data_IF_489722639045
#
_entry.id   IF_489722639045
#
_cell.length_a   1.000
_cell.length_b   1.000
_cell.length_c   1.000
_cell.angle_alpha   90.00
_cell.angle_beta   90.00
_cell.angle_gamma   90.00
#
_symmetry.space_group_name_H-M   'P 1'
#
loop_
_entity.id
_entity.type
_entity.pdbx_description
1 polymer ?
#
# COMPACT_ATOMS: atom_id res chain seq x y z
N UNK A 1 -45.14 -5.24 8.79
CA UNK A 1 -44.86 -4.91 7.33
C UNK A 1 -44.29 -3.22 7.06
N UNK A 2 -42.79 -3.13 7.44
CA UNK A 2 -41.67 -2.16 7.16
C UNK A 2 -41.83 -2.08 5.84
N UNK A 3 -42.31 -0.84 5.50
CA UNK A 3 -42.19 -0.77 3.58
C UNK A 3 -40.96 -0.33 3.19
N UNK A 4 -40.11 -1.04 2.40
CA UNK A 4 -39.04 -1.23 2.07
C UNK A 4 -38.81 0.24 1.42
N UNK A 5 -38.46 1.51 2.26
CA UNK A 5 -37.62 2.29 1.19
C UNK A 5 -37.31 1.89 0.12
N UNK A 6 -37.47 2.60 -0.62
CA UNK A 6 -37.04 2.50 -2.05
C UNK A 6 -35.50 3.30 -2.13
N UNK A 7 -34.56 2.25 -2.46
CA UNK A 7 -33.31 2.73 -2.36
C UNK A 7 -33.12 3.88 -3.17
N UNK A 8 -33.37 5.09 -2.86
CA UNK A 8 -32.72 6.52 -4.33
C UNK A 8 -31.54 6.30 -4.68
N UNK A 9 -32.07 5.86 -6.05
CA UNK A 9 -30.72 5.89 -6.89
C UNK A 9 -30.16 7.29 -6.94
N UNK A 10 -28.77 7.65 -6.68
CA UNK A 10 -28.20 8.78 -6.55
C UNK A 10 -27.34 9.16 -7.95
N UNK A 11 -26.76 8.28 -8.93
CA UNK A 11 -26.13 8.28 -9.71
C UNK A 11 -24.62 8.04 -9.40
N UNK A 12 -24.24 8.08 -7.81
CA UNK A 12 -22.96 7.69 -7.85
C UNK A 12 -22.70 6.27 -7.63
N UNK A 13 -24.15 5.13 -8.08
CA UNK A 13 -23.83 3.90 -7.69
C UNK A 13 -22.15 3.08 -8.27
N UNK A 14 -21.75 4.11 -9.28
CA UNK A 14 -20.43 3.37 -9.31
C UNK A 14 -19.06 4.64 -9.86
N UNK A 15 -19.22 5.36 -8.86
CA UNK A 15 -18.47 6.31 -8.79
C UNK A 15 -17.31 6.00 -7.55
N UNK A 16 -16.50 5.97 -7.70
CA UNK A 16 -14.93 5.29 -6.96
C UNK A 16 -13.62 6.35 -7.08
N UNK A 17 -13.04 6.19 -6.32
CA UNK A 17 -11.49 7.03 -6.59
C UNK A 17 -11.27 6.48 -7.81
N UNK A 18 -10.26 7.52 -8.56
CA UNK A 18 -9.24 6.94 -9.28
C UNK A 18 -7.87 7.14 -8.98
N UNK A 19 -7.58 5.49 -8.70
CA UNK A 19 -6.60 5.17 -8.18
C UNK A 19 -5.29 4.78 -9.19
N UNK A 20 -5.77 5.02 -10.52
CA UNK A 20 -4.29 5.24 -12.07
C UNK A 20 -3.40 5.78 -11.05
N UNK A 21 -3.17 6.63 -10.29
CA UNK A 21 -2.03 7.53 -9.94
C UNK A 21 -0.93 6.80 -8.84
N UNK A 22 -1.82 5.68 -8.02
CA UNK A 22 -0.80 4.47 -7.60
C UNK A 22 -0.73 3.18 -9.20
N UNK A 23 -1.30 2.58 -9.71
CA UNK A 23 -1.38 1.56 -10.44
C UNK A 23 -2.21 1.23 -11.53
N UNK A 24 -2.28 1.13 -12.38
CA UNK A 24 -3.73 1.03 -13.75
C UNK A 24 -5.01 0.01 -13.26
N UNK A 25 -4.54 -1.09 -12.24
CA UNK A 25 -5.43 -2.55 -11.83
C UNK A 25 -4.52 -2.71 -11.02
N UNK A 26 -5.84 -3.95 -10.39
CA UNK A 26 -5.19 -5.30 -9.45
C UNK A 26 -3.51 -6.07 -10.10
N UNK A 27 -3.81 -6.14 -11.48
CA UNK A 27 -3.06 -6.84 -12.17
C UNK A 27 -1.82 -5.79 -12.88
N UNK A 28 -1.82 -5.35 -12.62
CA UNK A 28 -0.88 -3.97 -13.10
C UNK A 28 0.89 -4.90 -12.59
N UNK A 29 1.71 -4.93 -13.62
CA UNK A 29 2.53 -5.80 -13.65
C UNK A 29 4.17 -5.04 -12.37
N UNK A 30 3.65 -3.68 -12.24
CA UNK A 30 4.41 -2.50 -11.37
C UNK A 30 4.06 -2.99 -9.93
N UNK A 31 2.87 -3.65 -9.10
CA UNK A 31 2.65 -3.99 -7.90
C UNK A 31 4.16 -4.99 -7.83
N UNK A 32 4.03 -6.25 -8.51
CA UNK A 32 5.28 -7.59 -8.54
C UNK A 32 6.49 -6.77 -8.41
N UNK A 33 6.91 -5.65 -9.27
CA UNK A 33 8.05 -5.40 -9.25
C UNK A 33 8.35 -4.33 -8.04
N UNK A 34 7.51 -3.33 -7.47
CA UNK A 34 7.01 -2.94 -6.53
C UNK A 34 7.63 -3.40 -5.07
N UNK A 35 6.80 -4.92 -5.09
CA UNK A 35 6.98 -5.81 -3.54
C UNK A 35 8.21 -6.37 -3.77
N UNK A 36 8.77 -6.92 -4.56
CA UNK A 36 10.22 -7.09 -4.72
C UNK A 36 11.22 -6.40 -4.46
N UNK A 37 11.26 -5.05 -4.94
CA UNK A 37 12.29 -4.17 -4.46
C UNK A 37 11.98 -3.60 -3.39
N UNK A 38 10.72 -3.47 -2.68
CA UNK A 38 10.59 -3.43 -1.33
C UNK A 38 10.78 -4.58 -0.11
N UNK A 39 10.87 -5.85 -0.56
CA UNK A 39 11.72 -6.83 0.24
C UNK A 39 13.17 -6.89 0.28
N UNK A 40 13.91 -6.29 -1.00
CA UNK A 40 15.11 -6.04 -1.12
C UNK A 40 15.61 -4.85 -0.19
N UNK A 41 14.89 -4.08 -0.67
CA UNK A 41 15.04 -2.87 0.48
C UNK A 41 14.65 -3.04 1.84
N UNK A 42 14.37 -3.41 2.89
CA UNK A 42 13.92 -4.46 3.92
C UNK A 42 14.76 -5.16 4.36
N UNK A 43 15.46 -5.88 3.29
CA UNK A 43 16.81 -6.49 3.59
C UNK A 43 17.92 -6.14 3.86
N UNK A 44 18.19 -4.99 3.04
CA UNK A 44 19.52 -4.52 2.87
C UNK A 44 19.12 -3.48 4.44
N UNK A 45 17.99 -3.07 4.62
CA UNK A 45 18.06 -2.21 6.23
C UNK A 45 18.28 -2.75 6.73
N UNK A 46 17.95 -3.99 7.34
CA UNK A 46 18.09 -4.96 8.59
C UNK A 46 19.54 -5.04 8.16
N UNK A 47 19.95 -5.90 7.35
CA UNK A 47 21.48 -6.15 7.23
C UNK A 47 22.29 -4.90 7.55
N UNK A 48 21.89 -3.29 7.46
CA UNK A 48 22.68 -2.63 7.46
C UNK A 48 22.52 -2.18 9.07
N UNK A 49 21.68 -1.76 9.53
CA UNK A 49 20.81 -1.16 11.03
C UNK A 49 20.51 -1.92 12.02
N UNK A 50 20.29 -3.18 11.37
CA UNK A 50 19.75 -4.00 12.92
C UNK A 50 21.09 -4.51 14.03
N UNK A 51 20.47 -4.03 15.23
CA UNK A 51 21.24 -4.06 16.22
C UNK A 51 22.60 -3.17 16.44
N UNK A 52 22.85 -2.15 15.42
CA UNK A 52 23.62 -1.26 15.46
C UNK A 52 23.39 0.23 15.54
N UNK A 53 22.54 0.36 15.70
CA UNK A 53 21.94 1.51 15.74
C UNK A 53 22.86 2.62 17.26
N UNK A 54 22.76 1.39 18.04
CA UNK A 54 23.90 2.26 18.94
C UNK A 54 25.36 3.09 18.66
N UNK A 55 25.71 2.06 17.38
CA UNK A 55 26.99 2.22 17.12
C UNK A 55 27.36 3.67 16.02
N UNK A 56 25.91 4.13 15.46
CA UNK A 56 25.68 5.13 14.34
C UNK A 56 26.23 6.55 15.14
N UNK A 57 27.11 7.36 14.26
CA UNK A 57 27.44 8.81 14.38
C UNK A 57 25.77 9.85 14.23
N UNK A 58 26.34 10.74 14.24
CA UNK A 58 25.05 11.39 13.58
C UNK A 58 24.39 11.49 12.19
N UNK A 59 25.65 11.06 11.17
CA UNK A 59 25.45 11.33 9.84
C UNK A 59 24.82 9.59 9.81
N UNK A 60 25.12 8.84 10.65
CA UNK A 60 24.77 7.37 9.98
C UNK A 60 23.63 7.22 10.78
N UNK A 61 23.16 7.88 11.58
CA UNK A 61 21.79 8.10 12.26
C UNK A 61 20.78 8.60 11.48
N UNK A 62 21.36 9.89 10.14
CA UNK A 62 20.63 10.27 9.73
C UNK A 62 20.16 9.78 8.73
N UNK A 63 21.24 9.14 7.84
CA UNK A 63 20.95 7.88 6.72
C UNK A 63 20.53 7.50 7.28
N UNK A 64 20.18 6.40 8.40
CA UNK A 64 19.47 4.88 8.70
C UNK A 64 17.90 5.99 8.70
N UNK A 65 17.51 7.07 9.56
CA UNK A 65 16.33 8.00 8.98
C UNK A 65 15.60 7.78 7.70
N UNK A 66 16.31 8.81 6.78
CA UNK A 66 15.95 8.82 5.52
C UNK A 66 16.25 7.40 4.60
N UNK A 67 16.93 6.16 4.86
CA UNK A 67 16.32 4.90 4.27
C UNK A 67 15.15 4.50 4.50
N UNK A 68 14.76 4.51 6.11
CA UNK A 68 13.74 3.99 6.61
C UNK A 68 12.10 4.94 5.99
N UNK A 69 12.65 5.94 6.17
CA UNK A 69 11.63 6.97 5.09
C UNK A 69 10.83 6.60 3.76
N UNK A 70 12.43 6.31 3.13
CA UNK A 70 11.70 5.79 1.78
C UNK A 70 11.58 4.30 1.35
N UNK A 71 11.59 3.96 2.35
CA UNK A 71 11.13 2.51 2.13
C UNK A 71 9.61 2.28 3.03
N UNK A 72 9.38 3.06 4.06
CA UNK A 72 7.89 3.23 4.36
C UNK A 72 6.97 4.33 3.12
N UNK A 73 7.36 5.23 2.45
CA UNK A 73 6.58 5.69 1.71
C UNK A 73 6.30 5.34 0.78
N UNK A 74 7.20 4.04 0.16
CA UNK A 74 6.83 3.43 -1.08
C UNK A 74 6.01 2.39 -0.58
N UNK A 75 6.28 1.55 0.79
CA UNK A 75 5.58 0.14 1.07
C UNK A 75 3.83 1.27 1.50
N UNK A 76 3.58 2.06 2.11
CA UNK A 76 2.58 2.90 2.38
C UNK A 76 1.74 3.07 0.94
N UNK A 77 2.63 3.70 0.44
CA UNK A 77 1.89 3.65 -1.24
C UNK A 77 1.10 2.60 -1.44
N UNK A 78 2.56 1.49 -1.61
CA UNK A 78 1.57 0.04 -2.36
C UNK A 78 0.00 -0.49 -1.38
N UNK A 79 0.34 -0.33 -0.29
CA UNK A 79 -0.74 -0.78 0.96
C UNK A 79 -2.09 0.12 1.03
N UNK A 80 -1.33 1.37 0.55
CA UNK A 80 -2.93 1.90 0.86
C UNK A 80 -3.82 2.07 -0.77
N UNK A 81 -2.73 2.03 -1.90
CA UNK A 81 -3.69 1.71 -2.91
C UNK A 81 -4.74 -0.09 -2.65
N UNK A 82 -4.06 -1.09 -2.40
CA UNK A 82 -4.35 -2.44 -2.12
C UNK A 82 -5.58 -2.06 -1.01
N UNK A 83 -5.90 -1.13 -0.13
CA UNK A 83 -6.98 -1.10 0.79
C UNK A 83 -7.70 -0.02 0.17
N UNK A 84 -7.32 1.13 -0.52
CA UNK A 84 -8.76 1.86 -1.10
C UNK A 84 -9.10 1.09 -2.16
N UNK A 85 -8.60 0.53 -3.40
CA UNK A 85 -9.29 -0.43 -4.26
C UNK A 85 -10.09 -1.90 -3.69
N UNK A 86 -10.01 -2.55 -2.40
CA UNK A 86 -10.47 -3.04 -1.54
C UNK A 86 -11.69 -3.01 -0.94
N UNK A 87 -11.48 -1.26 -0.79
CA UNK A 87 -12.74 -0.61 0.12
C UNK A 87 -14.14 -0.46 -1.31
N UNK A 88 -13.97 -0.36 -2.53
CA UNK A 88 -14.44 0.39 -3.75
C UNK A 88 -15.56 -0.90 -3.51
N UNK A 89 -14.69 -1.95 -3.29
CA UNK A 89 -15.75 -3.86 -3.28
C UNK A 89 -15.03 -4.67 -2.72
N UNK A 90 -15.70 -4.76 -1.46
CA UNK A 90 -15.23 -5.48 -0.21
C UNK A 90 -15.49 -7.06 -0.34
N UNK A 91 -16.85 -7.14 -1.37
CA UNK A 91 -16.89 -8.38 -1.93
C UNK A 91 -15.74 -9.59 -3.01
N UNK A 92 -14.85 -8.16 -3.50
CA UNK A 92 -14.20 -8.88 -4.23
C UNK A 92 -12.89 -9.31 -4.06
N UNK A 93 -12.92 -10.88 -4.84
CA UNK A 93 -12.20 -11.67 -3.72
C UNK A 93 -10.82 -11.21 -4.52
N UNK A 94 -10.29 -10.85 -5.50
CA UNK A 94 -9.62 -10.35 -6.52
C UNK A 94 -8.54 -9.41 -5.18
N UNK A 95 -9.44 -8.21 -4.62
CA UNK A 95 -8.98 -7.34 -3.86
C UNK A 95 -8.74 -7.32 -2.91
N UNK A 96 -9.54 -8.41 -2.17
CA UNK A 96 -9.40 -9.11 -1.17
C UNK A 96 -7.91 -9.81 -0.91
N UNK A 97 -7.70 -10.51 -1.95
CA UNK A 97 -6.27 -11.37 -2.20
C UNK A 97 -5.36 -10.64 -2.07
N UNK A 98 -5.40 -8.91 -2.87
CA UNK A 98 -3.72 -7.76 -2.86
C UNK A 98 -3.51 -7.70 -1.43
N UNK A 99 -4.93 -7.32 -0.95
CA UNK A 99 -4.51 -7.22 0.54
C UNK A 99 -3.57 -7.99 1.67
N UNK A 100 -3.47 -9.41 1.22
CA UNK A 100 -2.75 -10.31 1.80
C UNK A 100 -1.55 -10.95 1.56
N UNK A 101 -1.28 -9.88 0.36
CA UNK A 101 0.20 -10.24 -0.12
C UNK A 101 1.24 -9.32 0.48
#
# INVERSE_FOLDING_TARGET
>A
MVDATLEQKTGAETIVWDLSIFYSGPDDPAIETDIAALNQMVDAFVEQYRGRIADLDAQGMLAAVDAMETLMDKAYRLGMYANLLYTTDTNNAQYGALIQR
#
